data_IF_288960697820
#
_entry.id   IF_288960697820
#
_cell.length_a   1.000
_cell.length_b   1.000
_cell.length_c   1.000
_cell.angle_alpha   90.00
_cell.angle_beta   90.00
_cell.angle_gamma   90.00
#
_symmetry.space_group_name_H-M   'P 1'
#
loop_
_entity.id
_entity.type
_entity.pdbx_description
1 polymer ?
#
# COMPACT_ATOMS: atom_id res chain seq x y z
N UNK A 1 -7.07 -6.79 -4.01
CA UNK A 1 -6.44 -6.37 -2.86
C UNK A 1 -5.34 -7.06 -3.46
N UNK A 2 -3.95 -5.86 -2.61
CA UNK A 2 -2.52 -6.46 -2.92
C UNK A 2 -2.53 -7.11 -1.71
N UNK A 3 -1.83 -8.51 -2.15
CA UNK A 3 -2.06 -9.26 -0.39
C UNK A 3 -0.35 -9.80 -0.57
N UNK A 4 -0.02 -9.31 -2.21
CA UNK A 4 1.97 -9.36 -2.59
C UNK A 4 2.70 -8.37 -3.43
N UNK A 5 4.12 -8.40 -3.89
CA UNK A 5 4.46 -7.31 -4.76
C UNK A 5 4.25 -7.56 -6.24
N UNK A 6 3.84 -9.08 -6.36
CA UNK A 6 3.40 -9.26 -7.92
C UNK A 6 2.22 -8.38 -8.22
N UNK A 7 1.19 -8.47 -7.30
CA UNK A 7 -0.42 -7.88 -7.02
C UNK A 7 -0.23 -6.26 -6.84
N UNK A 8 1.09 -5.96 -6.39
CA UNK A 8 1.45 -4.47 -6.30
C UNK A 8 2.08 -3.66 -7.58
N UNK A 9 2.69 -4.57 -8.00
CA UNK A 9 3.05 -4.16 -9.63
C UNK A 9 1.89 -3.86 -10.55
N UNK A 10 1.45 -4.88 -10.16
CA UNK A 10 -0.13 -5.50 -11.46
C UNK A 10 -1.23 -3.94 -11.06
N UNK A 11 -1.19 -3.55 -9.96
CA UNK A 11 -2.12 -2.35 -9.36
C UNK A 11 -1.65 -1.37 -9.70
N UNK A 12 -0.48 -1.02 -9.62
CA UNK A 12 0.64 0.76 -10.01
C UNK A 12 0.79 0.79 -11.52
N UNK A 13 0.41 -0.30 -12.36
CA UNK A 13 0.22 -0.22 -13.48
C UNK A 13 -1.13 0.40 -13.87
N UNK A 14 -1.96 -0.25 -13.58
CA UNK A 14 -3.56 0.78 -13.74
C UNK A 14 -3.66 2.31 -13.47
N UNK A 15 -3.89 2.95 -14.05
CA UNK A 15 -4.25 4.30 -13.90
C UNK A 15 -5.23 4.59 -12.96
N UNK A 16 -5.13 5.66 -12.33
CA UNK A 16 -6.43 6.04 -11.08
C UNK A 16 -7.37 6.87 -12.12
N UNK A 17 -8.91 6.72 -11.24
CA UNK A 17 -9.70 7.43 -11.35
C UNK A 17 -9.58 9.31 -11.78
N UNK A 18 -8.66 9.37 -10.92
CA UNK A 18 -7.98 10.82 -11.20
C UNK A 18 -7.30 11.53 -12.15
N UNK A 19 -7.19 10.20 -12.96
CA UNK A 19 -6.01 10.39 -14.82
C UNK A 19 -6.84 10.45 -15.52
N UNK A 20 -8.13 9.60 -15.83
CA UNK A 20 -8.85 8.55 -16.51
C UNK A 20 -9.97 9.65 -16.61
N UNK A 21 -10.57 10.12 -15.56
CA UNK A 21 -12.03 11.17 -15.45
C UNK A 21 -11.69 11.81 -13.97
N UNK A 22 -11.10 13.19 -14.16
CA UNK A 22 -10.63 13.92 -12.79
C UNK A 22 -11.96 14.52 -12.27
N UNK A 23 -12.74 15.03 -13.38
CA UNK A 23 -14.56 15.29 -12.71
C UNK A 23 -14.98 14.23 -12.14
N UNK A 24 -15.30 13.11 -12.34
CA UNK A 24 -16.16 11.88 -11.80
C UNK A 24 -15.07 11.92 -10.47
N UNK A 25 -13.81 11.72 -10.28
CA UNK A 25 -12.85 11.93 -9.47
C UNK A 25 -13.45 12.87 -8.06
N UNK A 26 -13.30 13.84 -8.55
CA UNK A 26 -13.58 15.36 -7.73
C UNK A 26 -15.19 15.04 -7.06
N UNK A 27 -16.50 14.46 -8.17
CA UNK A 27 -17.75 14.51 -7.48
C UNK A 27 -17.78 13.16 -6.43
N UNK A 28 -16.51 12.55 -6.92
CA UNK A 28 -17.05 11.30 -5.47
C UNK A 28 -16.13 11.47 -4.47
N UNK A 29 -15.37 12.40 -4.17
CA UNK A 29 -14.10 12.74 -3.20
C UNK A 29 -15.33 13.67 -2.24
N UNK A 30 -16.10 14.62 -2.78
CA UNK A 30 -17.27 15.50 -1.95
C UNK A 30 -17.92 14.64 -1.13
N UNK A 31 -17.97 13.51 -1.51
CA UNK A 31 -18.64 12.63 -0.04
C UNK A 31 -17.54 12.44 0.74
N UNK A 32 -16.78 12.33 0.88
CA UNK A 32 -15.74 12.11 1.95
C UNK A 32 -16.05 12.63 3.22
N UNK A 33 -16.01 12.27 4.15
CA UNK A 33 -16.33 13.16 5.47
C UNK A 33 -15.25 12.79 6.58
N UNK A 34 -14.38 13.74 7.33
CA UNK A 34 -13.24 13.14 8.18
C UNK A 34 -12.40 12.39 6.71
N UNK A 35 -11.34 11.81 7.81
CA UNK A 35 -10.40 11.38 7.75
C UNK A 35 -10.24 9.56 7.86
N UNK A 36 -11.29 9.21 8.67
CA UNK A 36 -11.04 7.79 8.82
C UNK A 36 -11.22 6.44 8.12
N UNK A 37 -10.75 5.74 8.23
CA UNK A 37 -10.51 4.86 6.60
C UNK A 37 -10.22 3.36 7.63
N UNK A 38 -10.96 2.70 7.24
CA UNK A 38 -10.85 1.06 7.41
C UNK A 38 -9.38 0.58 7.31
N UNK A 39 -8.41 0.03 8.36
CA UNK A 39 -6.95 -0.55 7.84
C UNK A 39 -6.88 -1.92 7.50
N UNK A 40 -5.97 -1.60 6.39
CA UNK A 40 -6.16 -2.61 5.40
C UNK A 40 -4.87 -3.57 6.15
N UNK A 41 -5.68 -4.99 6.80
CA UNK A 41 -4.69 -5.83 7.60
C UNK A 41 -4.47 -6.87 6.85
N UNK A 42 -4.90 -7.15 5.22
CA UNK A 42 -4.04 -8.02 4.50
C UNK A 42 -3.43 -7.35 3.41
N UNK A 43 -2.78 -6.05 3.52
CA UNK A 43 -1.66 -5.45 2.58
C UNK A 43 -0.51 -6.46 3.00
N UNK A 44 -0.07 -6.74 1.77
CA UNK A 44 1.07 -7.90 1.53
C UNK A 44 1.36 -8.69 2.62
N UNK A 45 0.23 -9.07 3.13
CA UNK A 45 0.18 -9.81 3.71
C UNK A 45 0.58 -11.52 3.41
N UNK A 46 0.85 -11.82 2.68
CA UNK A 46 1.63 -12.66 1.45
C UNK A 46 3.24 -12.71 1.78
N UNK A 47 4.15 -11.86 1.87
CA UNK A 47 5.16 -11.51 1.83
C UNK A 47 5.67 -11.69 3.53
N UNK A 48 7.15 -12.04 3.64
CA UNK A 48 7.69 -11.45 4.34
C UNK A 48 8.31 -10.22 4.27
N UNK A 49 7.79 -9.40 5.53
CA UNK A 49 8.02 -7.84 5.77
C UNK A 49 9.66 -7.34 6.27
N UNK A 50 10.11 -8.35 6.99
CA UNK A 50 11.37 -8.49 7.51
C UNK A 50 12.63 -7.87 6.66
N UNK A 51 13.99 -7.38 6.59
CA UNK A 51 15.04 -6.89 6.06
C UNK A 51 15.55 -8.30 5.35
N UNK A 52 15.55 -8.50 3.89
CA UNK A 52 16.67 -9.20 3.74
C UNK A 52 17.59 -9.78 3.95
N UNK A 53 18.13 -11.20 3.79
CA UNK A 53 19.24 -11.79 4.40
C UNK A 53 20.72 -10.86 3.68
N UNK A 54 21.90 -11.01 4.42
CA UNK A 54 22.52 -9.95 3.75
C UNK A 54 22.72 -8.71 3.16
N UNK A 55 21.35 -7.93 3.77
CA UNK A 55 20.98 -6.39 3.87
C UNK A 55 21.57 -5.73 5.17
N UNK A 56 22.39 -4.57 5.25
CA UNK A 56 22.60 -3.89 6.42
C UNK A 56 21.68 -3.89 7.63
N UNK A 57 20.03 -3.63 7.41
CA UNK A 57 19.06 -3.55 8.05
C UNK A 57 18.80 -5.14 8.79
N UNK A 58 19.48 -6.35 7.97
CA UNK A 58 19.72 -7.81 8.51
C UNK A 58 20.36 -8.05 9.56
N UNK A 59 21.15 -6.79 9.62
CA UNK A 59 22.23 -7.19 10.51
C UNK A 59 22.55 -6.68 12.05
N UNK A 60 21.71 -5.59 12.25
CA UNK A 60 20.87 -5.20 13.54
C UNK A 60 20.27 -5.62 14.45
N UNK A 61 19.76 -5.49 15.64
CA UNK A 61 18.80 -6.19 16.16
C UNK A 61 17.70 -6.04 15.81
N UNK A 62 16.70 -6.37 16.00
CA UNK A 62 15.24 -6.15 15.66
C UNK A 62 14.48 -5.92 16.23
N UNK A 63 14.71 -4.90 17.75
CA UNK A 63 14.62 -4.34 18.72
C UNK A 63 14.55 -2.54 18.48
N UNK A 64 15.31 -2.34 17.05
CA UNK A 64 15.36 -1.27 16.68
C UNK A 64 14.14 -0.68 16.00
N UNK A 65 12.75 -1.72 15.75
CA UNK A 65 11.97 -1.70 14.76
C UNK A 65 10.78 -1.57 15.81
N UNK A 66 10.72 -1.97 16.91
CA UNK A 66 9.83 -2.60 18.05
C UNK A 66 9.54 -1.59 19.47
#
# INVERSE_FOLDING_TARGET
LVRNKQELMSFQSKPGLDKEDPVKAQELLKKIRGFLVQFPLEFLCEENLMPSVGTKEAMVPTEIWT
#
